data_IF_417137900902
#
_entry.id   IF_417137900902
#
_cell.length_a   1.000
_cell.length_b   1.000
_cell.length_c   1.000
_cell.angle_alpha   90.00
_cell.angle_beta   90.00
_cell.angle_gamma   90.00
#
_symmetry.space_group_name_H-M   'P 1'
#
loop_
_entity.id
_entity.type
_entity.pdbx_description
1 polymer ?
#
# COMPACT_ATOMS: atom_id res chain seq x y z
N UNK A 1 61.60 -31.55 42.57
CA UNK A 1 60.81 -31.65 43.70
C UNK A 1 59.66 -31.94 43.98
N UNK A 2 59.32 -32.16 44.90
CA UNK A 2 57.73 -32.78 45.25
C UNK A 2 57.33 -31.50 46.62
N UNK A 3 56.41 -31.02 46.44
CA UNK A 3 56.04 -30.63 47.95
C UNK A 3 55.06 -31.07 49.22
N UNK A 4 55.97 -31.39 50.05
CA UNK A 4 54.98 -31.73 51.31
C UNK A 4 54.12 -31.54 52.24
N UNK A 5 52.96 -31.63 52.32
CA UNK A 5 52.12 -31.33 53.75
C UNK A 5 53.19 -31.06 55.06
N UNK A 6 52.71 -30.10 55.69
CA UNK A 6 53.62 -29.70 57.00
C UNK A 6 52.49 -30.14 58.61
N UNK A 7 51.52 -30.78 58.41
CA UNK A 7 50.75 -31.76 59.27
C UNK A 7 50.44 -33.32 59.25
N UNK A 8 51.17 -34.16 58.51
CA UNK A 8 50.98 -35.33 58.11
C UNK A 8 52.12 -35.91 58.87
N UNK A 9 51.90 -35.87 60.51
CA UNK A 9 52.72 -37.12 60.83
C UNK A 9 52.48 -38.70 60.34
N UNK A 10 53.50 -39.11 60.33
CA UNK A 10 53.61 -40.42 59.72
C UNK A 10 52.95 -41.29 61.05
N UNK A 11 51.98 -41.68 61.35
CA UNK A 11 52.37 -42.98 61.88
C UNK A 11 51.46 -44.17 61.54
N UNK A 12 52.37 -45.08 61.42
CA UNK A 12 51.93 -46.39 61.43
C UNK A 12 50.97 -47.12 61.77
N UNK A 13 49.57 -47.28 61.47
CA UNK A 13 48.83 -48.07 61.95
C UNK A 13 48.40 -49.39 60.83
N UNK A 14 48.72 -50.48 60.96
CA UNK A 14 47.78 -51.44 60.04
C UNK A 14 46.01 -51.40 60.16
N UNK A 15 45.81 -51.92 58.82
CA UNK A 15 44.06 -52.34 59.11
C UNK A 15 43.38 -51.82 59.49
N UNK A 16 42.05 -51.26 59.43
CA UNK A 16 40.72 -51.56 59.25
C UNK A 16 40.21 -50.41 58.04
N UNK A 17 39.49 -51.23 57.72
CA UNK A 17 38.49 -50.60 56.37
C UNK A 17 37.32 -50.53 56.86
N UNK A 18 37.61 -48.67 57.45
CA UNK A 18 36.28 -48.45 58.17
C UNK A 18 35.67 -47.95 56.91
N UNK A 19 34.08 -48.71 56.27
CA UNK A 19 33.40 -47.77 56.24
C UNK A 19 32.90 -47.32 56.90
N UNK A 20 33.10 -45.72 56.73
CA UNK A 20 32.53 -44.44 57.41
C UNK A 20 30.85 -44.94 57.04
N UNK A 21 29.99 -45.82 57.83
CA UNK A 21 28.83 -45.36 56.91
C UNK A 21 27.99 -43.91 58.00
N UNK A 22 28.09 -43.07 57.25
CA UNK A 22 27.13 -41.75 57.49
C UNK A 22 26.14 -42.32 57.78
N UNK A 23 25.57 -42.94 58.52
CA UNK A 23 24.31 -43.46 59.32
C UNK A 23 23.29 -41.72 59.50
N UNK A 24 22.46 -41.10 58.72
CA UNK A 24 21.83 -39.84 58.96
C UNK A 24 20.39 -40.45 59.81
N UNK A 25 20.23 -39.88 60.78
CA UNK A 25 19.57 -40.13 61.73
C UNK A 25 17.98 -40.18 61.28
N UNK A 26 16.86 -41.08 61.63
CA UNK A 26 15.96 -41.60 61.12
C UNK A 26 14.94 -40.58 60.80
N UNK A 27 15.23 -39.18 61.77
CA UNK A 27 14.30 -38.08 61.55
C UNK A 27 14.62 -37.33 60.76
N UNK A 28 16.09 -37.48 60.19
CA UNK A 28 16.65 -36.36 58.70
C UNK A 28 16.33 -37.27 57.81
N UNK A 29 16.00 -38.51 57.86
CA UNK A 29 15.98 -39.60 56.74
C UNK A 29 14.28 -39.67 56.02
N UNK A 30 13.15 -39.21 57.18
CA UNK A 30 11.86 -38.77 57.15
C UNK A 30 11.67 -37.79 56.00
N UNK A 31 12.30 -36.36 56.61
CA UNK A 31 12.09 -35.11 56.15
C UNK A 31 12.77 -35.57 54.43
N UNK A 32 14.04 -35.74 54.40
CA UNK A 32 14.47 -36.19 52.96
C UNK A 32 13.63 -36.65 52.14
N UNK A 33 12.94 -37.44 52.60
CA UNK A 33 11.88 -38.54 51.89
C UNK A 33 10.37 -37.93 51.85
N UNK A 34 9.69 -36.90 52.26
CA UNK A 34 8.62 -35.84 51.82
C UNK A 34 9.20 -35.08 51.01
N UNK A 35 10.24 -34.34 51.25
CA UNK A 35 10.55 -33.33 50.07
C UNK A 35 10.82 -33.59 48.55
N UNK A 36 11.22 -34.89 48.62
CA UNK A 36 11.36 -35.89 47.47
C UNK A 36 10.33 -36.37 46.68
N UNK A 37 8.85 -37.15 47.53
CA UNK A 37 8.00 -36.51 46.95
C UNK A 37 7.12 -35.74 46.58
N UNK A 38 7.32 -34.56 47.35
CA UNK A 38 7.02 -33.06 47.11
C UNK A 38 7.58 -32.65 46.05
N UNK A 39 8.73 -32.91 45.14
CA UNK A 39 9.68 -32.75 44.36
C UNK A 39 8.89 -33.14 43.23
N UNK A 40 8.80 -34.82 43.59
CA UNK A 40 8.26 -35.74 42.24
C UNK A 40 6.98 -35.45 41.90
N UNK A 41 5.64 -35.26 42.79
CA UNK A 41 4.49 -34.71 42.55
C UNK A 41 4.57 -32.78 41.30
N UNK A 42 5.49 -32.16 41.74
CA UNK A 42 5.35 -30.90 41.20
C UNK A 42 6.14 -31.32 39.55
N UNK A 43 7.30 -32.10 39.47
CA UNK A 43 7.38 -32.69 38.20
C UNK A 43 6.66 -33.50 37.40
N UNK A 44 5.63 -34.05 37.90
CA UNK A 44 5.03 -34.89 37.31
C UNK A 44 3.39 -33.96 37.03
N UNK A 45 3.40 -32.76 37.79
CA UNK A 45 2.16 -31.63 37.34
C UNK A 45 3.17 -30.54 36.26
N UNK A 46 3.95 -30.50 36.24
CA UNK A 46 5.46 -29.63 34.99
C UNK A 46 5.16 -30.51 33.84
N UNK A 47 5.03 -31.94 33.97
CA UNK A 47 5.15 -33.04 32.88
C UNK A 47 3.34 -32.83 31.88
N UNK A 48 2.73 -32.74 32.91
CA UNK A 48 1.56 -32.52 32.27
C UNK A 48 1.37 -31.13 31.64
N UNK A 49 1.54 -30.30 32.35
CA UNK A 49 1.80 -28.75 31.77
C UNK A 49 2.41 -28.60 30.44
N UNK A 50 3.78 -29.42 30.18
CA UNK A 50 4.40 -29.47 29.09
C UNK A 50 3.50 -29.69 27.79
N UNK A 51 2.98 -31.05 27.84
CA UNK A 51 2.31 -32.22 27.03
C UNK A 51 1.10 -31.45 26.70
N UNK A 52 0.23 -30.60 27.35
CA UNK A 52 -0.67 -29.90 27.03
C UNK A 52 -0.38 -28.31 26.89
N UNK A 53 0.95 -27.53 26.67
CA UNK A 53 1.24 -27.10 25.95
C UNK A 53 2.46 -27.18 24.85
N UNK A 54 2.91 -28.58 24.25
CA UNK A 54 2.97 -29.34 23.18
C UNK A 54 1.87 -29.33 22.39
N UNK A 55 0.51 -29.54 22.77
CA UNK A 55 -0.39 -29.91 21.93
C UNK A 55 -1.07 -28.22 21.30
N UNK A 56 -0.89 -27.35 22.07
CA UNK A 56 -1.75 -26.01 22.20
C UNK A 56 -0.32 -25.51 20.80
N UNK A 57 1.08 -26.16 20.64
CA UNK A 57 1.80 -25.46 19.81
C UNK A 57 1.74 -25.93 18.41
N UNK A 58 1.32 -27.41 18.69
CA UNK A 58 1.21 -28.50 17.32
C UNK A 58 -0.06 -27.63 16.84
N UNK A 59 -1.38 -27.82 17.54
CA UNK A 59 -2.22 -26.58 17.07
C UNK A 59 -2.33 -25.34 16.05
N UNK A 60 -1.63 -24.05 16.91
CA UNK A 60 -1.09 -23.31 16.26
C UNK A 60 0.06 -23.48 14.95
N UNK A 61 0.56 -24.20 15.23
CA UNK A 61 1.57 -24.63 14.14
C UNK A 61 0.48 -25.23 12.72
N UNK A 62 -0.43 -25.95 12.95
CA UNK A 62 -1.13 -26.16 11.69
C UNK A 62 -2.27 -24.75 11.40
N UNK A 63 -2.50 -23.90 12.15
CA UNK A 63 -3.60 -23.12 11.68
C UNK A 63 -2.55 -21.86 11.10
N UNK A 64 -1.13 -21.91 11.34
CA UNK A 64 0.05 -21.01 10.79
C UNK A 64 0.48 -21.66 8.98
N UNK A 65 0.56 -22.84 9.23
CA UNK A 65 0.88 -23.42 7.68
C UNK A 65 -0.58 -23.26 6.66
N UNK A 66 -2.24 -23.58 7.34
CA UNK A 66 -3.06 -22.96 6.29
C UNK A 66 -3.39 -21.59 5.93
N UNK A 67 -2.69 -20.67 6.87
CA UNK A 67 -2.98 -18.91 7.05
C UNK A 67 -1.86 -18.38 5.59
N UNK A 68 -0.77 -19.53 5.95
CA UNK A 68 0.60 -19.41 4.69
C UNK A 68 0.12 -19.70 3.13
N UNK A 69 -0.72 -20.73 3.32
CA UNK A 69 -1.17 -21.37 1.97
C UNK A 69 -2.43 -20.38 1.21
N UNK A 70 -3.27 -19.67 2.23
CA UNK A 70 -3.90 -18.65 1.80
C UNK A 70 -3.66 -17.38 1.18
N UNK A 71 -2.48 -16.98 2.38
CA UNK A 71 -1.67 -15.52 1.28
C UNK A 71 -1.04 -16.13 0.52
N UNK A 72 -0.84 -17.31 -0.07
CA UNK A 72 -0.40 -17.34 -1.11
C UNK A 72 -0.70 -17.72 -2.29
N UNK A 73 -2.08 -17.71 -2.21
CA UNK A 73 -3.25 -18.36 -2.90
C UNK A 73 -3.67 -16.59 -3.37
N UNK A 74 -4.01 -15.73 -2.32
CA UNK A 74 -4.55 -14.25 -2.35
C UNK A 74 -3.61 -13.75 -3.15
N UNK A 75 -2.21 -14.01 -2.70
CA UNK A 75 -1.26 -13.21 -3.57
C UNK A 75 -0.84 -13.60 -4.95
N UNK A 76 -1.30 -14.35 -5.60
CA UNK A 76 -1.56 -14.91 -6.83
C UNK A 76 -2.66 -14.54 -7.34
N UNK A 77 -3.83 -14.48 -7.04
CA UNK A 77 -4.78 -13.67 -7.45
C UNK A 77 -4.83 -12.69 -7.81
N UNK A 78 -4.50 -11.82 -6.78
CA UNK A 78 -3.92 -10.62 -6.85
C UNK A 78 -3.09 -10.00 -7.80
N UNK A 79 -1.58 -11.01 -8.23
CA UNK A 79 -1.40 -10.57 -8.91
C UNK A 79 -1.57 -11.30 -10.63
N UNK A 80 -3.02 -12.20 -10.57
CA UNK A 80 -3.71 -12.40 -11.85
C UNK A 80 -4.62 -10.90 -12.74
N UNK A 81 -5.30 -10.70 -11.34
CA UNK A 81 -6.19 -9.40 -11.45
C UNK A 81 -5.78 -8.00 -12.10
N UNK A 82 -4.36 -8.44 -11.25
CA UNK A 82 -3.64 -6.99 -11.86
C UNK A 82 -3.20 -7.00 -13.12
N UNK A 83 -2.50 -8.13 -13.75
CA UNK A 83 -2.49 -8.36 -15.29
C UNK A 83 -3.71 -8.25 -15.99
N UNK A 84 -4.88 -8.83 -15.54
CA UNK A 84 -6.03 -8.46 -16.18
C UNK A 84 -6.45 -6.67 -16.30
N UNK A 85 -6.48 -6.23 -15.59
CA UNK A 85 -6.78 -4.67 -15.13
C UNK A 85 -5.96 -4.04 -16.20
N UNK A 86 -4.20 -4.55 -16.36
CA UNK A 86 -3.51 -3.72 -17.59
C UNK A 86 -3.84 -4.04 -18.71
N UNK A 87 -4.38 -5.27 -19.15
CA UNK A 87 -4.42 -5.59 -20.47
C UNK A 87 -5.51 -5.11 -20.69
N UNK A 88 -6.56 -5.15 -19.97
CA UNK A 88 -7.90 -4.51 -20.29
C UNK A 88 -7.44 -2.70 -20.55
N UNK A 89 -6.48 -1.99 -19.41
CA UNK A 89 -6.33 -0.64 -20.07
C UNK A 89 -5.40 -0.31 -21.11
N UNK A 90 -4.65 -1.68 -21.61
CA UNK A 90 -3.98 -1.06 -22.93
C UNK A 90 -4.71 -1.37 -24.22
N UNK A 91 -5.52 -2.42 -24.05
CA UNK A 91 -6.85 -2.62 -25.06
C UNK A 91 -7.66 -1.13 -25.09
N UNK A 92 -8.01 -0.67 -23.71
CA UNK A 92 -8.59 1.14 -23.80
C UNK A 92 -7.69 1.82 -24.46
N UNK A 93 -7.01 2.02 -24.04
CA UNK A 93 -5.83 2.64 -24.77
C UNK A 93 -5.59 2.84 -26.10
N UNK A 94 -5.56 2.14 -26.64
CA UNK A 94 -4.87 1.62 -27.77
C UNK A 94 -6.78 1.75 -28.42
N UNK A 95 -7.61 1.65 -28.34
CA UNK A 95 -8.63 2.25 -28.66
C UNK A 95 -9.27 3.36 -28.60
N UNK A 96 -8.69 4.29 -27.41
CA UNK A 96 -8.63 5.65 -27.21
C UNK A 96 -7.66 6.37 -28.36
N UNK A 97 -6.71 6.07 -28.86
CA UNK A 97 -6.17 5.90 -29.88
C UNK A 97 -6.30 6.25 -31.47
N UNK A 98 -7.07 4.75 -31.62
CA UNK A 98 -7.72 4.73 -32.63
C UNK A 98 -8.98 5.69 -33.16
N UNK A 99 -9.67 6.19 -32.09
CA UNK A 99 -10.64 7.25 -32.00
C UNK A 99 -10.29 8.48 -32.04
N UNK A 100 -9.12 9.00 -31.55
CA UNK A 100 -8.56 10.17 -31.39
C UNK A 100 -8.28 10.51 -32.99
N UNK A 101 -7.04 9.18 -33.15
CA UNK A 101 -7.33 9.80 -35.05
C UNK A 101 -8.12 9.65 -35.91
N UNK A 102 -9.04 8.84 -35.70
CA UNK A 102 -10.56 8.81 -36.36
C UNK A 102 -11.32 10.07 -35.97
N UNK A 103 -11.16 11.02 -35.18
CA UNK A 103 -11.83 12.21 -34.76
C UNK A 103 -11.10 13.42 -35.38
N UNK A 104 -9.47 13.51 -35.21
CA UNK A 104 -9.06 14.09 -36.20
C UNK A 104 -9.42 14.26 -37.74
N UNK A 105 -9.23 12.99 -37.95
CA UNK A 105 -9.58 13.08 -39.57
C UNK A 105 -10.62 13.42 -40.36
N UNK A 106 -11.65 13.31 -38.96
CA UNK A 106 -13.36 13.71 -39.23
C UNK A 106 -13.20 15.44 -39.50
N UNK A 107 -12.14 16.20 -38.55
CA UNK A 107 -12.29 17.58 -38.30
C UNK A 107 -11.37 18.26 -39.24
N UNK A 108 -10.62 17.06 -40.06
CA UNK A 108 -9.78 17.61 -40.97
C UNK A 108 -10.89 17.97 -42.44
N UNK A 109 -11.97 17.30 -42.73
CA UNK A 109 -12.92 16.90 -43.37
C UNK A 109 -14.18 18.18 -42.83
N UNK A 110 -14.38 18.53 -41.71
CA UNK A 110 -15.44 19.59 -41.79
C UNK A 110 -14.79 21.20 -41.13
N UNK A 111 -14.28 21.12 -42.03
CA UNK A 111 -13.66 22.63 -41.94
C UNK A 111 -14.95 23.30 -42.24
N UNK A 112 -15.46 24.01 -41.70
CA UNK A 112 -16.88 24.96 -41.78
C UNK A 112 -16.49 25.87 -40.17
N UNK A 113 -16.78 26.89 -40.75
CA UNK A 113 -16.75 27.82 -39.43
C UNK A 113 -17.97 28.09 -38.93
N UNK A 114 -18.09 28.69 -37.62
CA UNK A 114 -19.64 29.51 -37.36
C UNK A 114 -20.20 27.71 -36.77
N UNK A 115 -20.70 27.68 -35.35
CA UNK A 115 -20.60 28.53 -34.56
C UNK A 115 -20.43 28.45 -32.70
N UNK A 116 -20.16 29.69 -31.76
CA UNK A 116 -20.25 29.71 -30.48
C UNK A 116 -20.84 28.66 -29.46
N UNK A 117 -20.98 27.69 -29.26
CA UNK A 117 -21.39 27.02 -28.25
C UNK A 117 -20.89 26.09 -28.16
N UNK A 118 -20.93 26.02 -26.20
CA UNK A 118 -19.75 25.48 -25.95
C UNK A 118 -19.92 23.95 -25.55
N UNK A 119 -21.35 23.84 -25.47
CA UNK A 119 -22.13 22.38 -24.61
C UNK A 119 -23.33 23.07 -24.88
N UNK A 120 -24.65 21.93 -25.60
CA UNK A 120 -25.63 21.63 -25.67
C UNK A 120 -26.12 20.62 -24.24
N UNK A 121 -27.48 21.23 -23.81
CA UNK A 121 -27.92 20.38 -22.62
C UNK A 121 -28.20 18.74 -23.57
N UNK A 122 -28.05 18.09 -24.95
CA UNK A 122 -27.96 17.12 -25.62
C UNK A 122 -26.72 16.65 -25.20
N UNK A 123 -25.25 17.31 -25.10
CA UNK A 123 -23.96 16.74 -24.98
C UNK A 123 -23.88 16.17 -23.59
N UNK A 124 -24.76 16.29 -22.85
CA UNK A 124 -24.47 15.47 -21.16
C UNK A 124 -25.58 14.83 -20.87
N UNK A 125 -24.72 13.56 -20.69
CA UNK A 125 -24.97 12.17 -20.76
C UNK A 125 -25.62 11.84 -19.34
N UNK A 126 -24.73 12.28 -17.96
CA UNK A 126 -25.37 12.50 -16.92
C UNK A 126 -24.52 13.47 -15.90
N UNK A 127 -24.83 14.41 -14.90
CA UNK A 127 -24.45 15.02 -14.18
C UNK A 127 -25.08 15.06 -12.61
N UNK A 128 -23.92 14.89 -11.94
CA UNK A 128 -24.50 14.36 -10.52
C UNK A 128 -23.20 15.11 -9.18
N UNK A 129 -23.78 15.25 -7.90
CA UNK A 129 -22.89 15.89 -7.05
C UNK A 129 -22.39 14.90 -6.57
N UNK A 130 -20.88 14.80 -6.17
CA UNK A 130 -19.90 14.52 -5.14
C UNK A 130 -20.29 15.05 -4.16
N UNK A 131 -19.61 14.15 -2.63
CA UNK A 131 -19.93 13.95 -1.48
C UNK A 131 -18.39 14.87 -1.38
N UNK A 132 -18.49 16.07 -0.58
CA UNK A 132 -17.15 16.97 0.02
C UNK A 132 -16.81 16.34 1.80
N UNK A 133 -15.56 16.28 1.58
CA UNK A 133 -15.07 16.34 3.25
C UNK A 133 -14.84 17.63 4.06
N UNK A 134 -14.51 18.66 2.75
CA UNK A 134 -15.25 19.79 3.78
C UNK A 134 -16.17 20.52 4.18
N UNK A 135 -16.42 20.88 5.30
CA UNK A 135 -17.47 21.41 5.69
C UNK A 135 -17.96 23.12 5.05
N UNK A 136 -18.92 23.66 4.69
CA UNK A 136 -19.05 24.64 4.27
C UNK A 136 -18.46 25.25 2.44
N UNK A 137 -18.30 23.71 1.66
CA UNK A 137 -17.83 24.22 0.64
C UNK A 137 -19.02 23.62 -0.33
N UNK A 138 -19.54 24.27 -1.23
CA UNK A 138 -19.86 23.75 -2.54
C UNK A 138 -19.65 22.29 -2.65
N UNK A 139 -20.41 21.33 -2.95
CA UNK A 139 -20.67 19.90 -3.36
C UNK A 139 -20.13 20.27 -4.60
N UNK A 140 -19.05 19.50 -5.24
CA UNK A 140 -18.76 19.22 -6.57
C UNK A 140 -19.70 18.68 -7.51
N UNK A 141 -19.43 19.09 -8.73
CA UNK A 141 -20.71 18.40 -9.66
C UNK A 141 -19.46 17.43 -10.71
N UNK A 142 -19.73 16.31 -10.80
CA UNK A 142 -19.37 15.85 -12.14
C UNK A 142 -20.30 15.62 -13.20
N UNK A 143 -19.60 16.15 -14.20
CA UNK A 143 -20.39 16.11 -15.51
C UNK A 143 -19.74 15.06 -16.39
N UNK A 144 -20.69 13.82 -16.94
CA UNK A 144 -20.40 13.22 -17.72
C UNK A 144 -20.57 13.88 -19.04
N UNK A 145 -20.14 13.63 -20.47
CA UNK A 145 -20.04 13.90 -21.71
C UNK A 145 -19.98 12.84 -22.60
N UNK A 146 -21.37 12.86 -23.82
CA UNK A 146 -21.05 12.20 -24.87
C UNK A 146 -20.16 12.19 -25.66
N UNK A 147 -18.90 13.21 -25.52
CA UNK A 147 -18.26 12.78 -26.50
C UNK A 147 -16.86 13.50 -25.87
N UNK A 148 -15.34 12.97 -26.37
CA UNK A 148 -14.08 13.21 -25.37
C UNK A 148 -14.03 14.64 -26.13
N UNK A 149 -14.64 14.72 -27.53
CA UNK A 149 -14.38 16.28 -28.50
C UNK A 149 -15.10 17.81 -27.18
N UNK A 150 -15.85 17.24 -27.17
CA UNK A 150 -16.56 18.54 -26.23
C UNK A 150 -15.81 18.41 -24.93
N UNK A 151 -15.82 17.64 -24.33
CA UNK A 151 -14.87 17.54 -22.87
C UNK A 151 -13.27 18.54 -23.09
N UNK A 152 -12.65 17.72 -24.49
CA UNK A 152 -11.36 18.65 -25.34
C UNK A 152 -11.81 20.24 -25.16
N UNK A 153 -12.80 20.89 -25.89
CA UNK A 153 -13.05 21.88 -26.53
C UNK A 153 -13.40 22.87 -25.08
N UNK A 154 -14.10 22.19 -24.16
CA UNK A 154 -14.69 22.82 -22.91
C UNK A 154 -12.97 23.15 -22.32
N UNK A 155 -12.71 21.97 -22.20
CA UNK A 155 -11.05 22.06 -21.25
C UNK A 155 -9.79 23.51 -22.12
N UNK A 156 -10.23 23.38 -23.20
CA UNK A 156 -9.17 24.37 -23.96
C UNK A 156 -9.52 25.85 -23.73
N UNK A 157 -10.96 25.70 -24.68
CA UNK A 157 -11.43 27.26 -23.91
C UNK A 157 -11.46 27.75 -22.47
N UNK A 158 -11.94 26.67 -21.31
CA UNK A 158 -11.20 27.16 -20.36
C UNK A 158 -9.87 27.76 -19.93
N UNK A 159 -8.82 26.88 -20.91
CA UNK A 159 -7.80 28.03 -20.67
C UNK A 159 -7.08 29.08 -21.35
N UNK A 160 -8.36 29.32 -22.15
CA UNK A 160 -8.45 31.00 -22.69
C UNK A 160 -9.05 32.07 -22.09
N UNK A 161 -9.25 31.66 -20.58
CA UNK A 161 -9.73 32.21 -19.74
C UNK A 161 -11.02 33.54 -19.61
N UNK A 162 -10.63 34.09 -20.79
CA UNK A 162 -11.77 35.49 -21.25
C UNK A 162 -13.46 35.37 -21.53
N UNK A 163 -13.72 33.89 -21.53
CA UNK A 163 -15.05 33.56 -22.34
C UNK A 163 -15.74 32.24 -21.27
N UNK A 164 -15.32 31.93 -20.33
CA UNK A 164 -15.65 30.35 -19.73
C UNK A 164 -16.53 30.51 -18.41
N UNK A 165 -16.67 31.76 -18.16
CA UNK A 165 -17.64 32.06 -16.88
C UNK A 165 -18.57 32.41 -17.36
N UNK A 166 -18.55 33.63 -18.78
CA UNK A 166 -19.41 34.28 -18.78
C UNK A 166 -20.12 33.55 -19.38
N UNK A 167 -20.26 32.12 -20.33
CA UNK A 167 -20.61 31.26 -21.26
C UNK A 167 -21.56 30.27 -20.43
N UNK A 168 -21.03 29.79 -19.47
CA UNK A 168 -21.49 28.53 -18.64
C UNK A 168 -22.27 29.06 -17.26
N UNK A 169 -21.83 30.54 -16.76
CA UNK A 169 -22.95 30.55 -15.62
C UNK A 169 -23.29 32.38 -15.77
N UNK A 170 -24.34 32.65 -16.36
CA UNK A 170 -25.11 33.69 -15.97
C UNK A 170 -25.33 34.42 -14.84
N UNK A 171 -25.06 34.06 -13.55
CA UNK A 171 -25.44 34.34 -12.88
C UNK A 171 -24.53 34.82 -11.64
N UNK A 172 -24.99 35.93 -10.66
CA UNK A 172 -24.19 36.44 -9.26
C UNK A 172 -23.24 35.71 -8.62
N UNK A 173 -23.06 35.06 -8.65
CA UNK A 173 -22.01 33.65 -8.16
C UNK A 173 -20.88 32.95 -8.29
N UNK A 174 -20.14 33.83 -8.70
CA UNK A 174 -18.25 33.48 -8.80
C UNK A 174 -17.90 32.86 -9.31
N UNK A 175 -16.24 32.54 -9.40
CA UNK A 175 -15.37 31.72 -10.58
C UNK A 175 -15.66 30.48 -10.42
N UNK A 176 -15.76 29.55 -11.74
CA UNK A 176 -16.45 28.10 -11.46
C UNK A 176 -14.98 27.63 -11.69
N UNK A 177 -14.45 26.74 -11.39
CA UNK A 177 -13.75 26.14 -11.36
C UNK A 177 -13.48 24.98 -12.14
N UNK A 178 -13.54 24.35 -13.72
CA UNK A 178 -13.86 23.01 -14.31
C UNK A 178 -12.40 21.86 -14.25
N UNK A 179 -12.46 20.82 -13.65
CA UNK A 179 -11.41 19.95 -14.00
C UNK A 179 -11.25 18.81 -14.72
N UNK A 180 -10.93 18.35 -15.14
CA UNK A 180 -10.92 16.51 -15.36
C UNK A 180 -11.12 16.32 -14.63
N UNK A 181 -11.46 15.24 -14.52
CA UNK A 181 -12.10 14.32 -13.71
C UNK A 181 -10.51 13.10 -13.57
N UNK A 182 -10.44 12.55 -12.57
CA UNK A 182 -8.55 11.92 -12.40
C UNK A 182 -9.19 10.88 -11.80
N UNK A 183 -8.44 9.76 -12.29
CA UNK A 183 -9.08 8.39 -11.45
C UNK A 183 -7.97 8.85 -10.10
N UNK A 184 -8.40 7.95 -8.42
CA UNK A 184 -7.47 8.50 -7.49
C UNK A 184 -5.95 8.15 -7.74
N UNK A 185 -5.48 7.10 -8.53
CA UNK A 185 -4.28 6.47 -8.89
C UNK A 185 -3.48 7.53 -9.34
N UNK A 186 -3.79 8.14 -10.37
CA UNK A 186 -3.55 9.12 -11.30
C UNK A 186 -3.34 10.73 -10.41
N UNK A 187 -4.20 11.00 -9.45
CA UNK A 187 -4.88 12.07 -8.49
C UNK A 187 -3.13 11.99 -7.45
N UNK A 188 -3.10 10.90 -6.89
CA UNK A 188 -2.22 10.50 -6.32
C UNK A 188 -0.50 10.46 -6.58
N UNK A 189 -0.46 10.29 -8.40
CA UNK A 189 0.88 10.20 -8.96
C UNK A 189 0.92 12.07 -9.00
N UNK A 190 -0.24 12.83 -9.29
CA UNK A 190 -0.18 13.75 -9.51
C UNK A 190 0.67 15.02 -8.39
N UNK A 191 0.09 14.64 -7.03
CA UNK A 191 0.08 14.85 -5.68
C UNK A 191 1.59 14.45 -5.53
N UNK A 192 2.36 13.44 -5.44
CA UNK A 192 3.68 13.26 -5.36
C UNK A 192 4.69 13.91 -6.79
N UNK A 193 4.21 14.20 -7.99
CA UNK A 193 5.36 14.94 -9.04
C UNK A 193 5.17 16.07 -8.58
N UNK A 194 4.24 16.74 -8.61
CA UNK A 194 4.54 18.17 -7.88
C UNK A 194 5.24 18.08 -6.35
N UNK A 195 5.24 17.50 -5.57
CA UNK A 195 6.32 17.71 -4.55
C UNK A 195 7.74 17.46 -5.05
N UNK A 196 8.02 16.68 -6.05
CA UNK A 196 8.97 16.30 -6.53
C UNK A 196 9.61 17.48 -7.58
N UNK A 197 8.39 18.02 -8.76
CA UNK A 197 8.80 19.18 -9.36
C UNK A 197 8.91 20.29 -8.87
N UNK A 198 8.48 20.50 -7.18
CA UNK A 198 8.87 22.14 -7.12
C UNK A 198 10.48 21.37 -5.93
N UNK A 199 10.92 20.15 -5.38
CA UNK A 199 11.91 19.85 -5.37
C UNK A 199 13.31 20.32 -6.42
N UNK A 200 12.87 19.45 -7.05
CA UNK A 200 13.89 19.55 -8.07
C UNK A 200 13.65 20.13 -9.25
N UNK A 201 12.95 21.54 -9.40
CA UNK A 201 13.17 22.51 -10.42
C UNK A 201 12.15 22.43 -11.40
N UNK A 202 11.47 21.17 -11.33
CA UNK A 202 10.63 21.11 -12.82
C UNK A 202 9.46 22.16 -12.90
N UNK A 203 9.33 22.53 -13.90
CA UNK A 203 8.72 23.68 -14.63
C UNK A 203 7.42 23.09 -14.91
N UNK A 204 6.65 21.82 -15.51
CA UNK A 204 5.23 21.62 -15.71
C UNK A 204 5.41 20.28 -15.30
N UNK A 205 3.68 20.34 -14.53
CA UNK A 205 3.12 19.08 -14.42
C UNK A 205 1.72 18.82 -14.56
N UNK A 206 0.95 17.94 -15.65
CA UNK A 206 -0.07 18.55 -16.15
C UNK A 206 -0.88 17.06 -16.65
N UNK A 207 -2.14 16.98 -16.67
CA UNK A 207 -2.80 15.84 -16.92
C UNK A 207 -3.13 16.30 -18.22
N UNK A 208 -3.80 15.57 -19.17
CA UNK A 208 -3.93 15.42 -20.36
C UNK A 208 -4.67 13.90 -21.20
N UNK A 209 -6.20 13.69 -20.86
CA UNK A 209 -6.86 12.74 -21.60
C UNK A 209 -6.14 11.32 -20.78
N UNK A 210 -6.62 11.82 -19.21
CA UNK A 210 -6.29 10.56 -18.49
C UNK A 210 -4.59 10.63 -17.81
N UNK A 211 -3.98 10.84 -18.97
CA UNK A 211 -2.43 10.64 -18.95
C UNK A 211 -1.54 11.79 -17.68
N UNK A 212 -0.62 11.60 -17.23
CA UNK A 212 0.08 12.95 -16.59
C UNK A 212 1.33 12.89 -16.79
N UNK A 213 2.14 13.76 -17.47
CA UNK A 213 2.74 14.51 -17.93
C UNK A 213 3.98 15.46 -16.88
N UNK A 214 5.10 15.13 -16.74
CA UNK A 214 5.94 16.29 -16.56
C UNK A 214 7.08 16.89 -17.56
N UNK A 215 7.55 18.02 -17.28
CA UNK A 215 8.44 19.09 -18.04
C UNK A 215 9.34 19.58 -17.19
N UNK A 216 10.76 19.05 -17.74
CA UNK A 216 11.40 20.22 -16.69
C UNK A 216 11.75 21.70 -16.93
N UNK A 217 11.70 21.92 -18.87
CA UNK A 217 11.82 23.35 -19.09
C UNK A 217 11.21 23.38 -20.71
N UNK A 218 10.94 24.76 -20.84
CA UNK A 218 10.41 24.72 -22.06
C UNK A 218 11.45 24.07 -23.27
N UNK A 219 12.26 23.31 -23.40
CA UNK A 219 12.82 22.82 -24.51
C UNK A 219 13.54 21.54 -24.45
N UNK A 220 13.06 21.10 -22.59
CA UNK A 220 13.24 19.73 -22.47
C UNK A 220 12.35 18.41 -23.00
N UNK A 221 12.51 17.50 -23.03
CA UNK A 221 11.78 16.27 -23.35
C UNK A 221 10.43 15.87 -22.03
N UNK A 222 9.60 15.77 -22.73
CA UNK A 222 8.18 15.37 -21.98
C UNK A 222 8.22 14.07 -21.32
N UNK A 223 7.90 13.57 -20.05
CA UNK A 223 7.99 12.30 -19.62
C UNK A 223 6.55 12.08 -18.79
N UNK A 224 5.83 11.08 -19.50
CA UNK A 224 4.91 10.31 -18.89
C UNK A 224 4.97 9.69 -17.64
N UNK A 225 3.78 9.49 -16.71
CA UNK A 225 4.17 9.11 -15.09
C UNK A 225 2.91 8.11 -15.08
N UNK A 226 3.40 7.02 -15.53
CA UNK A 226 1.93 5.85 -15.29
C UNK A 226 1.91 4.99 -13.98
N UNK A 227 3.22 4.96 -13.74
CA UNK A 227 4.00 4.04 -12.20
C UNK A 227 4.66 5.37 -11.20
N UNK A 228 5.01 4.50 -10.06
CA UNK A 228 5.67 5.12 -9.30
C UNK A 228 6.67 5.26 -9.48
N UNK A 229 7.21 4.45 -10.09
CA UNK A 229 8.32 4.26 -10.72
C UNK A 229 8.97 5.03 -11.75
N UNK A 230 8.00 5.68 -12.36
CA UNK A 230 8.41 6.63 -13.40
C UNK A 230 8.50 8.17 -12.68
N UNK A 231 8.12 8.09 -11.62
CA UNK A 231 8.54 9.49 -10.41
C UNK A 231 10.15 9.54 -10.43
N UNK A 232 10.48 8.26 -10.45
CA UNK A 232 12.32 8.10 -10.43
C UNK A 232 12.70 8.99 -11.44
N UNK A 233 12.11 9.31 -12.41
CA UNK A 233 12.40 10.13 -13.78
C UNK A 233 12.43 12.09 -13.43
N UNK A 234 11.76 12.11 -12.21
CA UNK A 234 11.48 13.82 -12.06
C UNK A 234 12.43 13.86 -10.42
N UNK A 235 13.09 13.06 -10.31
CA UNK A 235 14.07 13.48 -9.21
C UNK A 235 15.16 14.08 -9.94
#
# INVERSE_FOLDING_TARGET
MAWKCSGCKADNRSGSSDKRNLSLSAGEQDLTAATILELKNIVLEMKNDLNESIKGQQFVSLEYEDMKKQIVELVQEVKSLKNEVSDLLNKCAEKDEIILRQEERIQDLETTPETETLCYQTDIEAAHRIPTQRPGVPKPIVVELRSRKIREEILRKKKQKEVFNDVIYSGEGGKVFIMEQVSPKIGYLKYKAKQLANRHNWKFVWIKNGKLFARKGENSPVVKIVTEENLEAIR
#
